data_IF_144748948578
#
_entry.id   IF_144748948578
#
_cell.length_a   1.000
_cell.length_b   1.000
_cell.length_c   1.000
_cell.angle_alpha   90.00
_cell.angle_beta   90.00
_cell.angle_gamma   90.00
#
_symmetry.space_group_name_H-M   'P 1'
#
loop_
_entity.id
_entity.type
_entity.pdbx_description
1 polymer ?
#
# COMPACT_ATOMS: atom_id res chain seq x y z
N UNK A 1 0.65 -5.05 8.20
CA UNK A 1 0.06 -4.64 6.97
C UNK A 1 -0.88 -5.48 6.22
N UNK A 2 -1.89 -5.18 5.25
CA UNK A 2 -2.53 -6.11 4.63
C UNK A 2 -1.74 -6.86 3.41
N UNK A 3 -2.35 -7.94 3.34
CA UNK A 3 -1.86 -9.10 2.28
C UNK A 3 -3.00 -10.02 1.83
N UNK A 4 -2.83 -10.42 0.74
CA UNK A 4 -4.09 -11.05 0.30
C UNK A 4 -3.76 -12.42 -0.52
N UNK A 5 -4.42 -13.17 -1.46
CA UNK A 5 -3.83 -14.10 -2.60
C UNK A 5 -5.16 -13.44 -3.31
N UNK A 6 -4.79 -12.91 -4.41
CA UNK A 6 -5.56 -12.91 -5.71
C UNK A 6 -6.07 -14.29 -6.43
N UNK A 7 -7.10 -14.53 -6.45
CA UNK A 7 -7.59 -16.34 -6.44
C UNK A 7 -8.06 -16.33 -7.68
N UNK A 8 -8.04 -16.44 -9.36
CA UNK A 8 -8.65 -17.01 -10.06
C UNK A 8 -8.93 -18.61 -10.15
N UNK A 9 -10.14 -18.75 -9.78
CA UNK A 9 -10.60 -20.24 -9.10
C UNK A 9 -10.92 -20.91 -10.62
N UNK A 10 -11.58 -19.90 -11.59
CA UNK A 10 -11.92 -20.72 -13.07
C UNK A 10 -10.34 -21.10 -13.33
N UNK A 11 -9.44 -20.74 -13.56
CA UNK A 11 -8.09 -20.55 -13.87
C UNK A 11 -7.61 -21.55 -13.01
N UNK A 12 -7.66 -21.96 -11.52
CA UNK A 12 -6.73 -21.99 -10.54
C UNK A 12 -5.53 -21.38 -10.63
N UNK A 13 -5.74 -19.90 -10.72
CA UNK A 13 -4.20 -19.49 -10.24
C UNK A 13 -4.52 -18.33 -9.44
N UNK A 14 -3.52 -18.34 -8.72
CA UNK A 14 -3.43 -18.00 -7.14
C UNK A 14 -1.69 -16.81 -7.34
N UNK A 15 -2.43 -16.04 -6.83
CA UNK A 15 -0.81 -14.93 -7.03
C UNK A 15 -0.72 -14.08 -5.81
N UNK A 16 0.39 -13.53 -4.77
CA UNK A 16 0.72 -12.98 -3.79
C UNK A 16 -0.05 -11.30 -4.22
N UNK A 17 -0.87 -11.51 -3.18
CA UNK A 17 -1.19 -9.71 -3.19
C UNK A 17 -1.73 -8.71 -2.19
N UNK A 18 -1.97 -7.65 -2.13
CA UNK A 18 -2.29 -6.99 -0.59
C UNK A 18 -0.88 -5.57 -0.89
N UNK A 19 -1.33 -4.50 -0.78
CA UNK A 19 -1.02 -3.44 -0.97
C UNK A 19 0.17 -3.19 -0.48
N UNK A 20 0.36 -3.54 0.69
CA UNK A 20 1.47 -3.26 2.21
C UNK A 20 2.51 -4.52 1.01
N UNK A 21 1.95 -5.70 1.26
CA UNK A 21 3.38 -6.64 -0.11
C UNK A 21 3.57 -6.06 -1.08
N UNK A 22 2.61 -5.72 -2.09
CA UNK A 22 3.38 -5.28 -3.23
C UNK A 22 4.61 -4.34 -3.29
N UNK A 23 4.03 -2.83 -2.31
CA UNK A 23 4.90 -1.90 -2.01
C UNK A 23 6.24 -2.48 -1.57
N UNK A 24 6.63 -3.62 -0.45
CA UNK A 24 7.55 -4.13 0.12
C UNK A 24 7.89 -4.89 -0.93
N UNK A 25 8.12 -5.33 -1.85
CA UNK A 25 8.53 -6.36 -3.28
C UNK A 25 8.61 -5.38 -4.58
N UNK A 26 7.92 -4.20 -4.49
CA UNK A 26 8.19 -3.19 -5.70
C UNK A 26 9.27 -2.16 -5.09
N UNK A 27 9.52 -2.04 -3.73
CA UNK A 27 10.29 -1.19 -3.14
C UNK A 27 11.81 -1.97 -2.94
N UNK A 28 11.51 -3.19 -2.89
CA UNK A 28 13.04 -4.36 -2.61
C UNK A 28 13.42 -4.38 -4.32
N UNK A 29 12.70 -4.63 -5.32
CA UNK A 29 13.21 -4.21 -6.99
C UNK A 29 13.93 -2.88 -7.32
N UNK A 30 13.26 -1.91 -6.10
CA UNK A 30 14.22 -0.58 -6.79
C UNK A 30 14.96 -0.19 -5.57
N UNK A 31 15.79 -1.04 -5.07
CA UNK A 31 16.84 -1.58 -4.33
C UNK A 31 17.20 -0.73 -2.75
N UNK A 32 15.53 -0.81 -2.14
CA UNK A 32 15.16 -0.43 -1.03
C UNK A 32 15.70 -1.93 -0.12
N UNK A 33 15.84 -1.85 1.04
CA UNK A 33 15.46 -2.78 2.01
C UNK A 33 14.39 -2.86 2.32
N UNK A 34 13.52 -3.82 2.52
CA UNK A 34 12.30 -3.75 2.62
C UNK A 34 12.17 -5.28 3.56
N UNK A 35 10.97 -5.09 4.17
CA UNK A 35 10.15 -5.98 5.36
C UNK A 35 8.72 -6.09 5.29
N UNK A 36 8.35 -7.07 5.21
CA UNK A 36 6.77 -7.40 5.44
C UNK A 36 6.65 -7.81 7.02
N UNK A 37 5.61 -6.78 7.69
CA UNK A 37 4.97 -7.73 8.86
C UNK A 37 3.75 -7.85 8.83
N UNK A 38 2.89 -9.08 8.82
CA UNK A 38 1.65 -9.23 8.92
C UNK A 38 1.51 -10.73 9.20
N UNK A 39 0.26 -10.89 9.05
CA UNK A 39 -0.49 -12.24 9.49
C UNK A 39 -0.66 -13.28 8.59
N UNK A 40 0.02 -14.54 8.58
CA UNK A 40 -0.86 -15.38 6.88
C UNK A 40 -1.19 -16.71 7.81
N UNK A 41 -1.67 -17.59 7.41
CA UNK A 41 -2.34 -18.82 7.12
C UNK A 41 -1.41 -19.53 7.32
N UNK A 42 -1.88 -20.93 7.94
CA UNK A 42 -1.03 -22.19 8.08
C UNK A 42 -1.64 -22.65 6.95
N UNK A 43 -2.42 -22.40 5.66
CA UNK A 43 -2.60 -22.78 4.35
C UNK A 43 -1.38 -23.32 3.45
N UNK A 44 -1.95 -23.54 1.90
CA UNK A 44 -0.86 -23.33 1.43
C UNK A 44 -1.00 -21.90 0.52
N UNK A 45 -1.93 -21.31 0.64
CA UNK A 45 -1.35 -19.83 0.36
C UNK A 45 -0.67 -19.01 1.03
N UNK A 46 -0.87 -19.08 2.90
CA UNK A 46 0.40 -18.90 3.44
C UNK A 46 1.83 -19.29 2.93
N UNK A 47 1.51 -20.86 2.51
CA UNK A 47 2.86 -21.00 2.25
C UNK A 47 3.61 -20.59 1.10
N UNK A 48 2.91 -20.49 -0.16
CA UNK A 48 2.92 -19.50 -1.11
C UNK A 48 2.94 -18.24 -1.27
N UNK A 49 2.62 -17.58 0.16
CA UNK A 49 3.04 -16.30 0.02
C UNK A 49 4.30 -15.96 0.98
N UNK A 50 4.84 -16.29 1.84
CA UNK A 50 5.97 -16.58 2.38
C UNK A 50 7.17 -17.21 1.43
N UNK A 51 6.94 -17.96 0.84
CA UNK A 51 8.16 -18.18 -0.08
C UNK A 51 8.04 -17.16 -1.45
N UNK A 52 7.44 -16.54 -1.50
CA UNK A 52 7.31 -15.63 -3.04
C UNK A 52 7.86 -14.42 -1.99
N UNK A 53 7.72 -14.02 -1.17
CA UNK A 53 7.90 -12.97 -0.27
C UNK A 53 9.53 -12.88 0.09
N UNK A 54 10.19 -14.24 0.23
CA UNK A 54 11.43 -14.92 0.33
C UNK A 54 12.03 -14.74 -0.96
N UNK A 55 11.17 -15.53 -1.85
CA UNK A 55 11.89 -14.84 -3.40
C UNK A 55 12.57 -13.57 -4.55
N UNK A 56 11.90 -12.91 -3.46
CA UNK A 56 12.09 -11.12 -3.92
C UNK A 56 12.76 -10.72 -2.71
N UNK A 57 13.45 -11.34 -2.30
CA UNK A 57 14.18 -11.07 -1.28
C UNK A 57 13.77 -9.77 0.20
N UNK A 58 12.50 -9.94 0.54
CA UNK A 58 11.45 -9.00 1.20
C UNK A 58 11.93 -10.11 2.84
N UNK A 59 12.32 -9.06 3.87
CA UNK A 59 12.55 -9.69 5.15
C UNK A 59 11.43 -9.69 5.60
N UNK A 60 10.85 -11.10 6.56
CA UNK A 60 9.64 -11.82 6.76
C UNK A 60 9.88 -11.86 8.64
N UNK A 61 11.03 -11.56 8.94
CA UNK A 61 11.31 -12.05 10.58
C UNK A 61 10.09 -11.98 11.58
N UNK A 62 9.74 -11.14 11.23
CA UNK A 62 8.08 -10.27 11.78
C UNK A 62 6.42 -10.82 11.28
N UNK A 63 6.60 -11.75 10.04
CA UNK A 63 5.51 -12.07 9.61
C UNK A 63 4.89 -13.52 10.64
N UNK A 64 3.94 -13.51 10.51
CA UNK A 64 3.58 -14.41 12.16
C UNK A 64 2.29 -15.48 10.75
N UNK A 65 2.64 -17.20 11.37
CA UNK A 65 1.90 -17.70 10.69
C UNK A 65 0.66 -17.96 11.61
N UNK A 66 -0.55 -17.64 11.56
CA UNK A 66 -1.84 -18.22 12.19
C UNK A 66 -2.88 -19.50 12.20
N UNK A 67 -2.98 -20.39 13.05
CA UNK A 67 -4.03 -21.36 12.63
C UNK A 67 -5.42 -21.19 11.63
N UNK A 68 -5.51 -21.47 10.38
CA UNK A 68 -6.26 -21.09 9.65
C UNK A 68 -6.51 -20.53 8.10
N UNK A 69 -7.10 -19.86 7.27
CA UNK A 69 -6.51 -19.62 6.07
C UNK A 69 -6.05 -18.16 5.48
N UNK A 70 -4.99 -18.13 5.03
CA UNK A 70 -4.73 -16.72 4.43
C UNK A 70 -5.83 -15.65 3.96
N UNK A 71 -5.76 -14.65 4.25
CA UNK A 71 -6.75 -13.74 3.68
C UNK A 71 -6.74 -13.88 1.81
N UNK A 72 -7.52 -13.85 1.16
CA UNK A 72 -8.23 -14.19 -0.28
C UNK A 72 -9.10 -13.35 -0.58
N UNK A 73 -9.01 -12.84 -2.18
CA UNK A 73 -9.47 -12.06 -3.01
C UNK A 73 -9.82 -12.89 -3.92
N UNK A 74 -11.26 -13.25 -4.48
CA UNK A 74 -11.61 -13.82 -5.75
C UNK A 74 -11.67 -12.90 -6.83
N UNK A 75 -10.86 -13.62 -7.93
CA UNK A 75 -11.19 -12.55 -8.99
C UNK A 75 -12.12 -13.64 -10.39
N UNK A 76 -12.60 -12.76 -10.97
CA UNK A 76 -13.52 -13.23 -12.09
C UNK A 76 -12.96 -12.39 -13.40
N UNK A 77 -12.30 -13.39 -14.41
CA UNK A 77 -11.60 -12.56 -15.92
C UNK A 77 -13.51 -12.90 -16.74
N UNK A 78 -13.63 -11.65 -17.05
CA UNK A 78 -14.96 -11.34 -18.10
C UNK A 78 -14.52 -10.69 -18.96
N UNK A 79 -14.00 -11.08 -20.55
CA UNK A 79 -13.66 -10.61 -21.82
C UNK A 79 -12.70 -10.19 -21.19
N UNK A 80 -12.24 -10.33 -20.62
CA UNK A 80 -10.22 -9.91 -20.78
C UNK A 80 -10.40 -9.00 -19.28
N UNK A 81 -11.33 -8.40 -18.96
CA UNK A 81 -11.97 -7.60 -17.67
C UNK A 81 -11.96 -8.55 -16.45
N UNK A 82 -11.01 -7.80 -15.70
CA UNK A 82 -11.04 -8.38 -13.89
C UNK A 82 -12.32 -7.94 -13.55
N UNK A 83 -12.83 -8.43 -12.67
CA UNK A 83 -14.19 -8.35 -11.54
C UNK A 83 -13.83 -8.69 -10.03
N UNK A 84 -13.42 -8.16 -9.75
CA UNK A 84 -13.33 -8.51 -7.64
C UNK A 84 -14.84 -8.85 -7.79
N UNK A 85 -14.99 -10.07 -7.12
CA UNK A 85 -15.68 -11.05 -6.28
C UNK A 85 -15.37 -10.87 -4.67
N UNK A 86 -15.94 -11.78 -3.95
CA UNK A 86 -15.69 -11.76 -2.86
C UNK A 86 -14.20 -11.74 -2.22
N UNK A 87 -13.98 -11.04 -0.97
CA UNK A 87 -12.99 -11.05 -0.34
C UNK A 87 -12.96 -11.30 1.21
N UNK A 88 -12.25 -12.00 1.53
CA UNK A 88 -12.02 -12.64 3.13
C UNK A 88 -10.69 -12.29 3.48
N UNK A 89 -10.95 -11.87 4.89
CA UNK A 89 -9.61 -11.32 6.02
C UNK A 89 -9.56 -12.70 6.29
N UNK A 90 -10.19 -13.50 6.53
CA UNK A 90 -9.81 -15.15 7.20
C UNK A 90 -8.69 -14.46 8.83
N UNK A 91 -7.66 -14.89 8.35
CA UNK A 91 -6.72 -14.75 9.96
C UNK A 91 -6.06 -13.26 10.26
N UNK A 92 -6.60 -12.94 9.12
CA UNK A 92 -6.33 -11.07 9.19
C UNK A 92 -7.17 -10.27 10.31
N UNK A 93 -8.85 -11.02 9.96
CA UNK A 93 -9.37 -10.63 11.21
C UNK A 93 -9.29 -10.02 12.70
N UNK A 94 -8.66 -9.11 13.09
CA UNK A 94 -8.62 -8.32 14.23
C UNK A 94 -6.84 -8.74 14.36
N UNK A 95 -6.39 -8.75 12.83
CA UNK A 95 -4.92 -7.99 13.66
C UNK A 95 -5.01 -6.39 14.31
N UNK A 96 -3.51 -7.16 14.88
CA UNK A 96 -3.35 -6.31 15.73
C UNK A 96 -1.38 -6.22 16.00
N UNK A 97 -0.77 -5.14 16.05
CA UNK A 97 0.36 -4.91 16.14
C UNK A 97 0.79 -5.04 17.58
N UNK A 98 1.88 -5.89 18.03
CA UNK A 98 2.39 -5.57 19.52
C UNK A 98 3.10 -5.06 19.49
N UNK A 99 3.84 -4.57 21.16
CA UNK A 99 4.77 -3.46 21.27
C UNK A 99 6.08 -4.07 20.99
N UNK A 100 6.28 -5.52 20.43
CA UNK A 100 7.59 -5.81 19.80
C UNK A 100 7.33 -5.45 18.39
N UNK A 101 6.38 -5.62 17.69
CA UNK A 101 6.14 -5.24 16.46
C UNK A 101 6.64 -3.62 16.02
N UNK A 102 5.76 -2.74 17.18
CA UNK A 102 6.21 -1.46 17.23
C UNK A 102 7.86 -0.87 17.42
N UNK A 103 8.32 -1.50 18.79
CA UNK A 103 9.69 -1.94 18.35
C UNK A 103 10.28 -2.14 17.24
N UNK A 104 10.31 -3.22 16.55
CA UNK A 104 10.45 -3.74 14.97
C UNK A 104 10.86 -2.62 13.61
N UNK A 105 8.88 -2.23 13.92
CA UNK A 105 9.13 -0.97 13.04
C UNK A 105 9.53 0.42 13.09
N UNK A 106 9.94 0.56 14.53
CA UNK A 106 10.84 1.93 14.94
C UNK A 106 11.58 1.70 14.16
N UNK A 107 12.75 0.38 13.95
CA UNK A 107 14.00 0.78 13.21
C UNK A 107 14.12 0.87 11.49
N UNK A 108 13.35 1.09 11.33
CA UNK A 108 12.86 1.63 9.56
C UNK A 108 12.90 3.10 9.24
N UNK A 109 13.16 3.77 8.34
CA UNK A 109 13.05 4.91 8.58
C UNK A 109 11.81 5.39 7.53
N UNK A 110 11.14 4.50 7.47
CA UNK A 110 9.75 4.12 6.72
C UNK A 110 8.59 3.35 6.90
N UNK A 111 7.60 3.65 7.06
CA UNK A 111 6.66 2.48 7.24
C UNK A 111 5.28 2.74 6.23
N UNK A 112 5.07 1.84 5.45
CA UNK A 112 3.61 2.01 4.71
C UNK A 112 3.02 1.17 5.01
N UNK A 113 1.28 1.51 4.89
CA UNK A 113 0.22 1.38 5.60
C UNK A 113 -0.68 1.47 4.17
N UNK A 114 -1.73 0.53 4.62
CA UNK A 114 -2.93 1.29 3.51
C UNK A 114 -4.03 0.93 4.57
N UNK A 115 -5.18 1.26 4.21
CA UNK A 115 -6.52 1.62 4.44
C UNK A 115 -7.47 -0.31 4.98
N UNK A 116 -6.87 -0.80 4.11
CA UNK A 116 -7.21 -2.17 4.36
C UNK A 116 -6.55 -2.75 5.69
N UNK A 117 -5.21 -2.52 6.09
CA UNK A 117 -4.17 -3.20 6.79
C UNK A 117 -4.55 -3.10 8.38
N UNK A 118 -5.91 -2.29 8.79
CA UNK A 118 -6.20 -2.87 10.43
C UNK A 118 -4.67 -2.25 11.21
N UNK A 119 -3.83 -1.33 10.86
CA UNK A 119 -3.14 -1.06 11.17
C UNK A 119 -3.02 0.58 11.69
N UNK A 120 -4.27 1.19 11.67
CA UNK A 120 -4.16 2.63 12.15
C UNK A 120 -4.16 2.86 13.66
N UNK A 121 -4.32 2.12 14.30
CA UNK A 121 -3.73 2.44 16.11
C UNK A 121 -2.52 2.48 16.30
N UNK A 122 -1.26 2.03 15.49
CA UNK A 122 0.26 2.29 15.53
C UNK A 122 0.10 3.72 15.29
N UNK A 123 -0.56 4.44 14.49
CA UNK A 123 0.03 5.62 14.63
C UNK A 123 -0.06 6.55 15.12
N UNK A 124 0.68 7.75 15.70
CA UNK A 124 1.23 8.24 17.18
C UNK A 124 1.99 6.93 18.21
N UNK A 125 2.19 6.25 17.90
CA UNK A 125 3.43 5.39 18.59
C UNK A 125 4.42 5.25 17.99
N UNK A 126 4.39 5.32 16.72
CA UNK A 126 5.40 5.25 16.53
C UNK A 126 6.77 6.32 16.37
N UNK A 127 7.77 6.54 16.68
CA UNK A 127 8.45 7.62 16.75
C UNK A 127 8.61 8.37 15.96
N UNK A 128 8.53 9.98 16.10
CA UNK A 128 8.62 10.84 14.78
C UNK A 128 9.41 10.83 13.56
N UNK A 129 11.04 9.96 13.92
CA UNK A 129 11.91 9.80 13.24
C UNK A 129 11.26 8.79 12.01
N UNK A 130 10.57 8.26 11.95
CA UNK A 130 9.96 6.88 11.01
C UNK A 130 9.15 7.85 10.36
N UNK A 131 9.11 7.61 8.70
CA UNK A 131 8.29 7.94 8.05
C UNK A 131 7.22 7.33 8.19
N UNK A 132 5.69 8.07 7.74
CA UNK A 132 4.83 6.98 7.84
C UNK A 132 4.07 7.57 6.19
N UNK A 133 3.92 6.40 5.42
CA UNK A 133 3.48 6.13 4.10
C UNK A 133 1.94 5.81 4.24
N UNK A 134 0.83 6.30 3.83
CA UNK A 134 -0.31 5.73 3.65
C UNK A 134 -1.27 5.59 2.79
N UNK A 135 -1.95 4.69 2.21
CA UNK A 135 -2.34 4.40 0.90
C UNK A 135 -4.32 4.76 1.48
N UNK A 136 -4.76 5.61 1.07
CA UNK A 136 -6.44 5.23 1.40
C UNK A 136 -7.20 4.93 0.35
N UNK A 137 -6.56 4.17 -0.99
CA UNK A 137 -7.12 3.99 -2.12
C UNK A 137 -8.13 5.32 -2.77
N UNK A 138 -9.47 4.30 -2.78
CA UNK A 138 -10.61 5.19 -3.26
C UNK A 138 -11.64 5.75 -2.36
N UNK A 139 -10.97 5.79 -1.11
CA UNK A 139 -11.68 5.96 0.49
C UNK A 139 -11.70 7.74 0.66
N UNK A 140 -12.04 8.50 -0.51
CA UNK A 140 -11.84 10.09 -0.07
C UNK A 140 -12.68 10.18 0.70
N UNK A 141 -13.73 9.88 1.51
CA UNK A 141 -15.00 10.18 2.57
C UNK A 141 -14.61 9.30 3.85
N UNK A 142 -13.72 8.68 4.14
CA UNK A 142 -13.52 8.05 5.27
C UNK A 142 -13.19 8.57 6.41
N UNK A 143 -14.26 8.97 7.61
CA UNK A 143 -13.81 9.59 9.07
C UNK A 143 -12.21 9.65 9.52
N UNK A 144 -12.03 8.33 9.17
CA UNK A 144 -10.46 8.07 9.44
C UNK A 144 -9.16 9.26 9.40
N UNK A 145 -9.57 9.66 8.31
CA UNK A 145 -8.74 10.50 7.31
C UNK A 145 -8.39 11.80 8.26
N UNK A 146 -9.19 12.66 8.54
CA UNK A 146 -8.79 13.63 9.35
C UNK A 146 -8.00 12.95 10.96
N UNK A 147 -8.31 11.83 11.52
CA UNK A 147 -8.01 11.44 12.85
C UNK A 147 -6.04 10.87 12.14
N UNK A 148 -6.44 10.30 11.41
CA UNK A 148 -4.93 9.67 10.36
C UNK A 148 -4.15 10.75 10.06
N UNK A 149 -4.12 11.80 9.13
CA UNK A 149 -3.54 12.79 8.69
C UNK A 149 -2.24 13.54 9.13
N UNK A 150 -2.70 13.79 10.47
CA UNK A 150 -1.83 14.32 11.29
C UNK A 150 -0.35 13.21 11.41
N UNK A 151 -0.30 12.23 11.37
CA UNK A 151 0.69 11.44 11.76
C UNK A 151 1.53 10.92 10.20
N UNK A 152 0.70 10.83 9.61
CA UNK A 152 1.51 10.57 8.13
C UNK A 152 1.96 11.89 7.00
N UNK A 153 3.36 11.33 6.91
CA UNK A 153 4.17 12.30 5.63
C UNK A 153 4.15 11.99 4.32
N UNK A 154 3.50 10.36 3.78
CA UNK A 154 3.19 10.69 2.43
C UNK A 154 1.37 9.83 2.61
N UNK A 155 0.48 10.79 1.96
CA UNK A 155 -1.15 10.23 2.01
C UNK A 155 -0.84 9.83 0.05
N UNK A 156 -1.08 8.63 -0.03
CA UNK A 156 -1.53 8.02 -1.36
C UNK A 156 -3.39 8.09 -1.41
N UNK A 157 -3.59 8.21 -2.68
CA UNK A 157 -5.02 8.32 -2.99
C UNK A 157 -5.50 7.41 -4.85
N UNK A 158 -6.32 7.29 -5.03
CA UNK A 158 -6.35 6.91 -6.49
C UNK A 158 -8.03 7.39 -6.74
N UNK A 159 -7.53 8.45 -7.91
CA UNK A 159 -8.80 9.24 -8.15
C UNK A 159 -8.87 8.84 -9.98
N UNK A 160 -9.62 9.00 -10.71
CA UNK A 160 -9.93 9.27 -11.77
C UNK A 160 -9.37 9.90 -12.50
N UNK A 161 -9.22 11.70 -12.38
CA UNK A 161 -8.80 12.91 -12.97
C UNK A 161 -8.33 13.85 -12.10
N UNK A 162 -7.19 14.48 -13.06
CA UNK A 162 -6.61 15.99 -12.14
C UNK A 162 -7.84 16.96 -12.46
N UNK A 163 -8.88 17.29 -11.55
CA UNK A 163 -9.66 17.88 -11.35
C UNK A 163 -9.79 18.98 -9.90
N UNK A 164 -11.05 19.79 -10.37
CA UNK A 164 -11.23 20.53 -8.89
C UNK A 164 -11.59 20.08 -7.87
N UNK A 165 -11.81 19.08 -7.67
CA UNK A 165 -12.36 18.04 -7.09
C UNK A 165 -11.29 17.03 -6.15
N UNK A 166 -10.57 16.73 -6.82
CA UNK A 166 -8.92 15.99 -6.88
C UNK A 166 -8.14 16.81 -5.87
N UNK A 167 -7.85 18.01 -6.91
CA UNK A 167 -6.96 19.13 -6.14
C UNK A 167 -7.64 19.46 -4.94
N UNK A 168 -9.09 19.61 -4.62
CA UNK A 168 -9.65 20.07 -3.12
C UNK A 168 -9.24 18.95 -1.97
N UNK A 169 -9.37 17.78 -2.65
CA UNK A 169 -8.79 16.54 -1.92
C UNK A 169 -7.74 16.81 -1.13
N UNK A 170 -6.80 16.65 -2.25
CA UNK A 170 -5.02 16.97 -1.77
C UNK A 170 -4.74 18.00 -0.81
N UNK A 171 -5.39 19.66 -1.00
CA UNK A 171 -5.16 20.44 -0.21
C UNK A 171 -5.99 20.32 1.22
N UNK A 172 -6.65 19.67 1.57
CA UNK A 172 -7.99 19.50 2.61
C UNK A 172 -6.84 18.46 3.21
N UNK A 173 -6.27 17.10 2.99
CA UNK A 173 -5.71 16.08 3.80
C UNK A 173 -4.55 16.68 3.65
N UNK A 174 -3.67 17.86 3.11
CA UNK A 174 -2.25 18.62 3.61
C UNK A 174 -2.71 19.46 4.66
N UNK A 175 -3.97 20.32 4.53
CA UNK A 175 -4.72 21.21 6.01
C UNK A 175 -4.42 20.58 7.08
N UNK A 176 -5.20 19.28 6.91
CA UNK A 176 -5.19 17.81 8.62
C UNK A 176 -4.30 17.88 8.91
N UNK A 177 -2.79 17.69 8.35
CA UNK A 177 -1.45 17.91 9.15
C UNK A 177 -0.61 16.64 7.85
N UNK A 178 -1.12 16.23 7.16
CA UNK A 178 -0.06 15.27 6.01
C UNK A 178 0.85 16.22 5.45
N UNK A 179 2.36 15.56 5.39
CA UNK A 179 3.22 15.78 4.46
C UNK A 179 3.09 16.12 3.03
N UNK A 180 3.19 15.12 2.70
CA UNK A 180 2.87 15.15 1.17
C UNK A 180 1.61 14.25 0.75
N UNK A 181 0.75 14.81 -0.04
CA UNK A 181 0.03 14.22 -0.42
C UNK A 181 -0.57 14.27 -2.42
N UNK A 182 -0.71 12.76 -2.63
CA UNK A 182 -0.71 12.31 -3.94
C UNK A 182 -1.85 11.61 -4.98
N UNK A 183 -2.29 12.06 -5.57
CA UNK A 183 -3.49 11.25 -6.48
C UNK A 183 -3.12 10.24 -7.45
N UNK A 184 -2.79 9.27 -7.67
CA UNK A 184 -2.45 8.63 -8.80
C UNK A 184 -3.87 8.23 -9.90
N UNK A 185 -3.94 8.72 -11.17
CA UNK A 185 -4.89 8.94 -12.06
C UNK A 185 -4.94 8.05 -13.03
N UNK A 186 -4.70 6.55 -12.78
CA UNK A 186 -5.12 5.77 -13.75
C UNK A 186 -3.97 6.59 -15.46
N UNK A 187 -4.42 6.35 -16.19
CA UNK A 187 -4.43 6.76 -17.46
C UNK A 187 -3.48 8.18 -17.71
N UNK A 188 -4.23 8.74 -16.64
CA UNK A 188 -3.84 10.78 -16.96
C UNK A 188 -2.59 10.56 -16.05
N UNK A 189 -1.55 9.51 -16.12
CA UNK A 189 -0.87 9.77 -14.39
C UNK A 189 -1.15 9.90 -13.27
N UNK A 190 -0.32 10.77 -12.73
CA UNK A 190 -0.44 11.71 -10.80
C UNK A 190 -0.50 12.83 -11.03
N UNK A 191 -1.01 13.64 -9.57
CA UNK A 191 -0.70 14.61 -8.87
C UNK A 191 -0.61 14.64 -7.69
N UNK A 192 0.72 15.50 -7.34
CA UNK A 192 1.17 15.68 -5.56
C UNK A 192 1.05 16.40 -5.23
N UNK A 193 0.97 17.21 -4.47
CA UNK A 193 0.78 18.70 -3.38
C UNK A 193 1.98 18.46 -1.80
N UNK A 194 2.17 19.25 -1.78
CA UNK A 194 3.39 19.39 -1.08
C UNK A 194 2.34 20.34 -0.04
N UNK A 195 1.95 21.49 -0.38
CA UNK A 195 1.44 22.39 0.44
C UNK A 195 2.04 24.19 -0.08
N UNK A 196 2.77 23.67 -1.35
CA UNK A 196 3.34 25.00 -2.13
C UNK A 196 3.07 24.95 -3.45
N UNK A 197 3.28 23.80 -4.04
CA UNK A 197 2.85 23.62 -5.46
C UNK A 197 2.53 21.83 -6.07
N UNK A 198 1.42 22.06 -7.08
CA UNK A 198 1.30 21.13 -7.67
C UNK A 198 1.82 20.70 -8.80
N UNK A 199 2.24 18.90 -8.34
CA UNK A 199 3.20 18.75 -9.11
C UNK A 199 2.84 17.70 -9.91
N UNK A 200 2.44 17.45 -11.18
CA UNK A 200 1.76 16.44 -12.10
C UNK A 200 2.83 15.52 -13.10
N UNK A 201 2.58 14.15 -12.69
CA UNK A 201 3.45 13.37 -13.74
C UNK A 201 2.58 12.62 -14.72
N UNK A 202 2.96 12.45 -16.09
CA UNK A 202 2.53 11.71 -16.99
C UNK A 202 2.67 10.10 -16.67
N UNK A 203 2.12 9.51 -16.82
CA UNK A 203 2.47 7.83 -17.43
C UNK A 203 3.49 7.99 -18.51
N UNK A 204 4.37 6.73 -18.32
CA UNK A 204 5.87 6.28 -18.91
C UNK A 204 4.79 5.64 -20.23
N UNK A 205 5.19 5.73 -21.29
CA UNK A 205 5.06 5.51 -22.34
C UNK A 205 5.58 3.58 -22.75
N UNK A 206 4.68 2.52 -22.14
CA UNK A 206 4.64 1.80 -22.34
C UNK A 206 3.32 0.96 -23.01
N UNK A 207 3.89 -0.32 -23.30
CA UNK A 207 2.49 -0.96 -23.48
C UNK A 207 1.50 -1.63 -21.70
N UNK A 208 0.62 -0.97 -21.60
CA UNK A 208 -0.15 -1.67 -20.82
C UNK A 208 -0.67 -3.26 -21.15
N UNK A 209 -0.28 -4.20 -19.87
CA UNK A 209 -0.30 -5.32 -20.48
C UNK A 209 -1.38 -5.48 -19.06
N UNK A 210 -1.00 -5.12 -18.01
CA UNK A 210 -2.06 -5.50 -16.70
C UNK A 210 -1.68 -4.06 -15.59
N UNK A 211 -3.30 -3.56 -15.24
CA UNK A 211 -2.70 -2.92 -13.87
C UNK A 211 -2.79 -3.27 -12.68
N UNK A 212 -2.99 -4.53 -12.15
CA UNK A 212 -2.77 -4.60 -11.22
C UNK A 212 -1.75 -4.24 -10.18
N UNK A 213 -1.72 -3.75 -9.21
CA UNK A 213 0.02 -3.02 -8.73
C UNK A 213 0.46 -2.07 -8.91
N UNK A 214 -0.20 -1.52 -9.95
CA UNK A 214 0.30 -0.17 -10.25
C UNK A 214 0.37 0.88 -9.56
N UNK A 215 -0.67 1.02 -8.63
CA UNK A 215 -0.30 1.85 -7.38
C UNK A 215 0.60 1.83 -6.70
N UNK A 216 0.13 0.39 -6.33
CA UNK A 216 1.52 -0.12 -5.03
C UNK A 216 2.96 0.54 -5.62
N UNK A 217 3.24 -0.03 -7.21
CA UNK A 217 4.31 0.52 -7.74
C UNK A 217 4.76 2.01 -7.85
N UNK A 218 3.43 2.48 -7.77
CA UNK A 218 3.66 3.88 -8.01
C UNK A 218 4.16 4.65 -6.36
N UNK A 219 3.62 3.95 -5.65
CA UNK A 219 3.88 4.59 -4.04
C UNK A 219 5.64 3.66 -3.94
N UNK A 220 5.91 2.67 -4.67
CA UNK A 220 7.24 1.88 -3.92
C UNK A 220 8.14 3.25 -4.95
N UNK A 221 7.79 3.22 -5.97
CA UNK A 221 8.67 4.33 -7.07
C UNK A 221 8.95 5.69 -5.92
N UNK A 222 7.68 6.19 -5.64
CA UNK A 222 7.66 7.26 -5.02
C UNK A 222 8.63 7.85 -3.64
N UNK A 223 8.72 6.53 -2.90
CA UNK A 223 9.07 6.45 -1.91
C UNK A 223 10.41 6.69 -1.64
N UNK A 224 11.01 5.77 -2.94
CA UNK A 224 12.29 5.40 -3.43
C UNK A 224 13.30 7.07 -3.97
N UNK A 225 12.35 7.62 -3.85
CA UNK A 225 13.03 8.85 -4.34
C UNK A 225 12.81 10.23 -3.06
N UNK A 226 11.54 9.96 -2.74
CA UNK A 226 11.32 10.51 -1.32
C UNK A 226 11.94 10.57 -0.06
N UNK A 227 12.37 9.32 0.49
CA UNK A 227 12.82 8.88 1.08
C UNK A 227 14.90 9.70 1.00
N UNK A 228 15.20 9.55 -0.03
CA UNK A 228 16.57 10.20 -0.70
C UNK A 228 16.26 11.42 -0.25
N UNK A 229 15.59 12.17 -0.14
CA UNK A 229 15.04 13.61 -0.13
C UNK A 229 15.22 14.51 -1.53
N UNK A 230 14.90 13.65 -2.44
CA UNK A 230 14.46 14.21 -3.99
C UNK A 230 13.11 15.00 -3.74
N UNK A 231 13.26 16.04 -4.49
CA UNK A 231 11.84 16.63 -4.84
C UNK A 231 10.72 16.31 -5.51
N UNK A 232 9.47 16.71 -5.37
CA UNK A 232 8.32 16.12 -5.77
C UNK A 232 8.61 16.07 -8.02
N UNK A 233 9.51 16.90 -8.05
CA UNK A 233 9.79 17.26 -9.66
C UNK A 233 11.07 16.45 -9.98
N UNK A 234 11.28 15.38 -9.23
CA UNK A 234 12.32 14.39 -9.79
C UNK A 234 11.63 13.07 -9.99
#
# INVERSE_FOLDING_TARGET
>A
GDNCVDFYERQGWAYPGGNAVNVAVYGRQLGMDTAYLGWIGTDNFGDMMQEKLKEQDVETVRMQRKEGKTAVTYIELLDGDRKFGEDFLNVLEGFQLSDEDLQYLAGFDCVHMAVWGQCDTCLGRLPHKVKISYDFSNKYGEPKIEKLAPYIDYAFFSCEEDNTSTRELLKRVKELGAGCVTATLGENGSVAYDGKEFVTSGIAGTKVVDTLGAGDSYIAGFLSKALKGESLKN
#
